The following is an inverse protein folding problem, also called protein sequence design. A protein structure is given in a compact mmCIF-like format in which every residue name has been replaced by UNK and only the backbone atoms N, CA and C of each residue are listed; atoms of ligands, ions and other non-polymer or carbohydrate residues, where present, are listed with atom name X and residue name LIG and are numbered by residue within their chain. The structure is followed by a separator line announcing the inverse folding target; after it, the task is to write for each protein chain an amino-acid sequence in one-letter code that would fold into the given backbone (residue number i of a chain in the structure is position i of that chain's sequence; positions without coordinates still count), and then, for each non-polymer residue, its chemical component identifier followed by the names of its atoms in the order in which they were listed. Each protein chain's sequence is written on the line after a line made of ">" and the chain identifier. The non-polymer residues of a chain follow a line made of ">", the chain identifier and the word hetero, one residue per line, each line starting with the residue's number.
data_IF_497654217972
#
_entry.id   IF_497654217972
#
_cell.length_a   1.000
_cell.length_b   1.000
_cell.length_c   1.000
_cell.angle_alpha   90.00
_cell.angle_beta   90.00
_cell.angle_gamma   90.00
#
_symmetry.space_group_name_H-M   'P 1'
#
loop_
_entity.id
_entity.type
_entity.pdbx_description
1 polymer ?
#
# COMPACT_ATOMS: atom_id res chain seq x y z
N UNK A 1 -10.15 1.70 -24.75
CA UNK A 1 -10.16 3.17 -24.77
C UNK A 1 -9.59 2.68 -23.16
N UNK A 2 -9.02 3.16 -22.67
CA UNK A 2 -8.64 2.98 -20.98
C UNK A 2 -9.63 4.29 -20.15
N UNK A 3 -9.98 3.62 -19.17
CA UNK A 3 -10.84 4.74 -18.20
C UNK A 3 -10.69 6.01 -18.02
N UNK A 4 -9.36 6.30 -18.24
CA UNK A 4 -8.61 8.04 -17.97
C UNK A 4 -9.18 8.33 -19.41
N UNK A 5 -9.11 7.93 -20.47
CA UNK A 5 -8.86 8.40 -21.71
C UNK A 5 -10.59 8.63 -22.17
N UNK A 6 -11.33 8.05 -21.49
CA UNK A 6 -13.13 8.21 -21.67
C UNK A 6 -13.52 9.03 -21.22
N UNK A 7 -13.26 9.25 -19.33
CA UNK A 7 -13.67 10.18 -18.59
C UNK A 7 -12.99 11.69 -18.67
N UNK A 8 -11.80 11.94 -19.40
CA UNK A 8 -10.62 13.20 -19.38
C UNK A 8 -11.33 13.36 -20.37
N UNK A 9 -11.88 13.23 -21.48
CA UNK A 9 -11.99 13.90 -22.94
C UNK A 9 -11.06 15.24 -23.04
N UNK A 10 -9.59 14.93 -22.85
CA UNK A 10 -8.81 15.47 -23.04
C UNK A 10 -7.36 16.19 -23.86
N UNK A 11 -7.49 17.65 -24.06
CA UNK A 11 -6.68 17.73 -25.52
C UNK A 11 -5.19 16.75 -25.77
N UNK A 12 -4.63 16.69 -26.22
CA UNK A 12 -3.56 15.93 -26.89
C UNK A 12 -2.13 15.52 -25.47
N UNK A 13 -2.47 17.17 -25.19
CA UNK A 13 -1.06 17.55 -24.07
C UNK A 13 -1.50 16.93 -22.92
N UNK A 14 -3.04 17.33 -22.36
CA UNK A 14 -3.34 16.99 -21.03
C UNK A 14 -3.17 15.29 -20.96
N UNK A 15 -3.66 14.68 -22.21
CA UNK A 15 -3.58 13.18 -22.03
C UNK A 15 -2.10 12.56 -21.84
N UNK A 16 -0.94 13.24 -22.77
CA UNK A 16 0.05 12.96 -22.28
C UNK A 16 0.63 13.16 -20.58
N UNK A 17 0.61 14.20 -20.34
CA UNK A 17 0.85 14.29 -18.55
C UNK A 17 0.18 13.28 -18.09
N UNK A 18 -1.30 12.95 -17.86
CA UNK A 18 -1.85 11.88 -17.13
C UNK A 18 -1.08 10.48 -17.33
N UNK A 19 -1.00 10.47 -18.69
CA UNK A 19 -0.27 9.26 -18.63
C UNK A 19 1.06 9.24 -18.24
N UNK A 20 1.73 10.20 -18.17
CA UNK A 20 3.30 9.83 -17.64
C UNK A 20 2.86 9.70 -16.22
N UNK A 21 1.92 10.73 -15.39
CA UNK A 21 1.64 10.11 -14.48
C UNK A 21 0.89 9.10 -13.76
N UNK A 22 0.56 8.27 -14.46
CA UNK A 22 0.16 7.07 -14.06
C UNK A 22 1.15 5.88 -14.55
N UNK A 23 2.22 6.00 -15.33
CA UNK A 23 3.10 5.32 -15.16
C UNK A 23 4.32 5.81 -14.01
N UNK A 24 4.37 6.86 -13.53
CA UNK A 24 4.84 6.88 -12.72
C UNK A 24 4.27 6.19 -11.15
N UNK A 25 2.80 6.14 -11.32
CA UNK A 25 2.33 5.38 -10.07
C UNK A 25 2.91 3.95 -10.06
N UNK A 26 2.67 3.28 -11.21
CA UNK A 26 2.62 1.90 -11.50
C UNK A 26 4.26 1.95 -11.35
N UNK A 27 5.64 3.14 -11.11
CA UNK A 27 7.05 2.78 -11.05
C UNK A 27 6.67 2.68 -9.46
N UNK A 28 6.03 3.76 -8.55
CA UNK A 28 5.90 3.38 -7.34
C UNK A 28 5.53 2.61 -6.73
N UNK A 29 4.40 1.74 -7.16
CA UNK A 29 4.05 0.50 -6.97
C UNK A 29 5.40 -0.94 -6.82
N UNK A 30 5.59 -0.91 -7.76
CA UNK A 30 7.22 -1.43 -8.31
C UNK A 30 7.80 -1.47 -7.22
N UNK A 31 7.97 0.00 -6.82
CA UNK A 31 9.09 -0.05 -5.71
C UNK A 31 8.72 -0.13 -4.47
N UNK A 32 7.41 -0.04 -4.39
CA UNK A 32 7.08 -0.10 -2.96
C UNK A 32 6.38 -1.64 -2.40
N UNK A 33 6.13 -2.10 -3.53
CA UNK A 33 5.50 -3.72 -3.12
C UNK A 33 5.95 -4.44 -4.24
N UNK A 34 7.36 -4.82 -5.09
CA UNK A 34 7.58 -5.69 -6.02
C UNK A 34 8.82 -6.04 -5.50
N UNK A 35 9.60 -5.10 -4.71
CA UNK A 35 11.06 -4.93 -4.02
C UNK A 35 11.15 -5.66 -2.87
N UNK A 36 12.13 -6.42 -2.97
CA UNK A 36 12.34 -6.18 -1.10
C UNK A 36 13.03 -5.71 -0.58
N UNK A 37 11.84 -4.88 0.86
CA UNK A 37 12.77 -3.57 1.27
C UNK A 37 13.09 -3.58 2.17
N UNK A 38 14.06 -3.66 2.67
CA UNK A 38 15.33 -3.20 3.34
C UNK A 38 14.76 -2.46 5.10
N UNK A 39 15.46 -2.66 5.75
CA UNK A 39 14.39 -2.59 7.19
C UNK A 39 15.11 -0.97 7.72
N UNK A 40 15.08 -0.05 6.70
CA UNK A 40 15.40 1.08 6.35
C UNK A 40 14.54 2.49 6.01
N UNK A 41 14.81 3.36 6.50
CA UNK A 41 13.94 4.67 6.11
C UNK A 41 13.38 5.15 5.02
N UNK A 42 14.34 4.75 4.16
CA UNK A 42 14.42 4.87 2.59
C UNK A 42 13.38 3.93 1.89
N UNK A 43 13.09 2.29 2.40
CA UNK A 43 11.94 1.65 2.07
C UNK A 43 10.34 1.90 2.45
N UNK A 44 10.39 2.76 3.94
CA UNK A 44 9.16 3.29 4.49
C UNK A 44 8.51 4.44 4.07
N UNK A 45 9.77 5.38 3.00
CA UNK A 45 9.33 6.50 2.55
C UNK A 45 8.86 6.17 0.92
N UNK A 46 9.24 4.84 0.43
CA UNK A 46 8.44 3.82 -0.79
C UNK A 46 7.38 3.53 -0.58
N UNK A 47 6.64 3.16 0.65
CA UNK A 47 5.87 2.52 0.54
C UNK A 47 4.79 3.95 1.39
N UNK A 48 5.02 4.57 2.25
CA UNK A 48 4.00 6.16 2.41
C UNK A 48 3.98 6.70 1.29
N UNK A 49 4.87 7.37 0.59
CA UNK A 49 4.86 8.24 -0.62
C UNK A 49 3.22 7.21 -1.73
N UNK A 50 3.79 5.74 -2.17
CA UNK A 50 2.73 5.24 -2.84
C UNK A 50 1.57 4.79 -1.85
N UNK A 51 1.42 4.66 -0.81
CA UNK A 51 0.19 5.22 0.00
C UNK A 51 -0.56 5.82 -0.33
N UNK A 52 0.28 7.59 0.01
CA UNK A 52 -0.37 8.72 -0.22
C UNK A 52 -1.01 9.13 -1.57
N UNK A 53 -0.21 8.68 -2.53
CA UNK A 53 -0.42 8.60 -3.92
C UNK A 53 -2.08 7.72 -4.25
N UNK A 54 -1.97 6.84 -3.67
CA UNK A 54 -3.80 6.33 -3.57
C UNK A 54 -4.65 6.72 -3.22
N UNK A 55 -4.20 7.29 -2.17
CA UNK A 55 -5.28 8.35 -0.90
C UNK A 55 -5.52 9.44 -2.23
N UNK A 56 -4.44 10.24 -2.83
CA UNK A 56 -4.63 11.37 -3.32
C UNK A 56 -5.53 11.30 -4.86
N UNK A 57 -5.61 10.14 -5.69
CA UNK A 57 -6.24 9.26 -6.70
C UNK A 57 -7.78 9.07 -6.77
N UNK A 58 -8.23 8.40 -5.25
CA UNK A 58 -8.98 7.75 -4.91
C UNK A 58 -10.31 8.59 -5.33
N UNK A 59 -10.59 9.59 -5.19
CA UNK A 59 -11.85 10.67 -5.75
C UNK A 59 -11.65 11.10 -7.17
N UNK A 60 -10.53 10.95 -7.73
CA UNK A 60 -10.09 11.53 -9.15
C UNK A 60 -10.58 10.26 -10.17
N UNK A 61 -10.03 8.66 -9.42
CA UNK A 61 -9.70 7.65 -10.62
C UNK A 61 -10.26 6.82 -9.25
N UNK A 62 -11.70 6.51 -9.26
CA UNK A 62 -12.19 5.65 -8.39
C UNK A 62 -11.59 4.42 -9.03
N UNK A 63 -11.14 3.22 -7.89
CA UNK A 63 -10.97 2.00 -8.60
C UNK A 63 -11.91 0.97 -7.88
N UNK A 64 -13.14 0.78 -8.16
CA UNK A 64 -14.29 -0.11 -7.42
C UNK A 64 -14.26 -1.07 -8.42
N UNK A 65 -14.77 -2.55 -8.41
CA UNK A 65 -15.13 -3.34 -9.21
C UNK A 65 -16.40 -3.33 -10.51
N UNK A 66 -16.95 -2.11 -10.30
CA UNK A 66 -17.58 -1.72 -10.78
C UNK A 66 -17.31 -0.49 -12.41
N UNK A 67 -16.63 0.19 -11.50
CA UNK A 67 -15.87 1.78 -12.24
C UNK A 67 -14.31 1.79 -12.12
N UNK A 68 -13.73 1.46 -13.51
CA UNK A 68 -11.84 1.20 -13.50
C UNK A 68 -11.74 0.13 -12.95
N UNK A 69 -12.02 -1.20 -12.76
CA UNK A 69 -11.73 -2.57 -11.61
C UNK A 69 -10.18 -3.21 -12.44
N UNK A 70 -9.49 -2.41 -11.48
CA UNK A 70 -8.17 -2.88 -11.43
C UNK A 70 -7.73 -4.23 -10.80
N UNK A 71 -7.16 -5.22 -10.82
CA UNK A 71 -6.92 -6.29 -9.77
C UNK A 71 -5.64 -6.18 -9.18
N UNK A 72 -5.73 -6.39 -7.67
CA UNK A 72 -4.84 -6.25 -6.88
C UNK A 72 -4.88 -7.46 -6.19
N UNK A 73 -3.22 -8.41 -6.34
CA UNK A 73 -3.32 -9.60 -5.44
C UNK A 73 -2.14 -9.47 -3.88
N UNK A 74 -2.85 -9.70 -3.52
CA UNK A 74 -1.97 -9.79 -2.08
C UNK A 74 -1.86 -11.26 -1.68
N UNK A 75 -0.50 -11.67 -1.21
CA UNK A 75 -0.11 -12.43 -0.01
C UNK A 75 -0.70 -12.66 1.67
N UNK A 76 -1.40 -13.48 1.71
CA UNK A 76 -1.31 -13.66 3.48
C UNK A 76 -0.12 -13.35 4.28
N UNK A 77 0.03 -12.57 5.27
CA UNK A 77 1.16 -12.34 5.85
C UNK A 77 1.84 -13.24 6.80
N UNK A 78 0.89 -13.94 7.20
CA UNK A 78 0.95 -15.16 8.53
C UNK A 78 0.50 -16.47 8.46
N UNK A 79 0.25 -16.66 6.93
CA UNK A 79 -0.04 -18.51 5.84
C UNK A 79 1.46 -18.09 5.68
N UNK A 80 1.88 -19.52 6.11
CA UNK A 80 3.36 -19.80 5.90
C UNK A 80 3.15 -20.96 4.89
N UNK A 81 2.25 -21.12 4.41
CA UNK A 81 1.56 -22.51 3.10
C UNK A 81 2.19 -23.78 4.00
N UNK A 82 1.06 -24.17 3.16
CA UNK A 82 2.18 -25.73 3.46
C UNK A 82 2.59 -26.83 2.14
N UNK A 83 3.27 -27.94 2.88
CA UNK A 83 3.90 -28.83 1.31
C UNK A 83 3.22 -28.60 0.30
N UNK A 84 2.03 -29.01 -0.10
CA UNK A 84 1.35 -28.81 -1.16
C UNK A 84 0.59 -27.78 -1.48
N UNK A 85 0.43 -27.07 -0.93
CA UNK A 85 0.00 -25.36 -1.24
C UNK A 85 0.79 -24.02 -0.71
N UNK A 86 0.95 -23.77 -1.96
CA UNK A 86 1.50 -21.90 -1.25
C UNK A 86 0.44 -21.34 -0.47
N UNK A 87 1.49 -20.08 -0.11
CA UNK A 87 0.49 -19.49 0.38
C UNK A 87 -0.95 -18.87 0.07
N UNK A 88 -1.95 -18.63 0.74
CA UNK A 88 -2.65 -18.07 0.80
C UNK A 88 -2.98 -16.71 0.29
N UNK A 89 -3.79 -16.45 -1.02
CA UNK A 89 -3.75 -15.08 -1.39
C UNK A 89 -5.02 -14.58 -1.88
N UNK A 90 -5.48 -13.77 -1.51
CA UNK A 90 -6.92 -12.66 -2.29
C UNK A 90 -6.58 -12.10 -3.30
N UNK A 91 -7.55 -11.74 -4.37
CA UNK A 91 -7.45 -11.34 -5.51
C UNK A 91 -8.33 -10.05 -5.52
N UNK A 92 -8.65 -9.27 -5.10
CA UNK A 92 -10.03 -7.69 -5.20
C UNK A 92 -9.49 -6.78 -6.25
N UNK A 93 -10.50 -6.40 -7.17
CA UNK A 93 -10.92 -5.46 -8.21
C UNK A 93 -11.20 -4.37 -7.25
N UNK A 94 -10.35 -3.92 -6.05
CA UNK A 94 -11.15 -2.54 -4.95
C UNK A 94 -9.67 -1.78 -4.98
N UNK A 95 -9.49 -0.42 -4.95
CA UNK A 95 -8.48 0.35 -4.32
C UNK A 95 -8.30 0.56 -2.62
N UNK A 96 -9.44 0.29 -2.27
CA UNK A 96 -9.30 0.14 -0.85
C UNK A 96 -8.75 -0.64 -0.21
N UNK A 97 -8.73 -2.57 -1.12
CA UNK A 97 -8.18 -3.17 -0.40
C UNK A 97 -6.72 -2.85 -0.77
N UNK A 98 -6.05 -2.44 -1.87
CA UNK A 98 -4.58 -2.07 -2.14
C UNK A 98 -4.27 -0.96 -1.07
N UNK A 99 -5.00 0.10 -0.76
CA UNK A 99 -4.51 0.70 0.15
C UNK A 99 -4.35 0.00 1.57
N UNK A 100 -5.27 -0.70 1.81
CA UNK A 100 -4.99 -1.32 3.40
C UNK A 100 -4.01 -2.24 3.81
N UNK A 101 -4.01 -2.79 2.41
CA UNK A 101 -2.11 -4.07 2.28
C UNK A 101 -1.12 -3.25 2.22
N UNK A 102 -1.17 -1.93 1.17
CA UNK A 102 0.03 -1.01 1.80
C UNK A 102 0.21 -0.44 2.98
N UNK A 103 -0.85 0.00 3.83
CA UNK A 103 -0.77 0.51 4.75
C UNK A 103 -0.14 -0.54 6.17
N UNK A 104 -0.52 -2.01 5.75
CA UNK A 104 -0.24 -2.92 6.44
C UNK A 104 1.13 -2.94 6.71
N UNK A 105 1.57 -2.95 5.23
CA UNK A 105 3.20 -3.13 5.16
C UNK A 105 3.93 -1.92 5.79
N UNK A 106 3.42 -0.82 5.84
CA UNK A 106 3.99 0.26 6.65
C UNK A 106 3.63 -0.05 7.98
N UNK A 107 2.82 -0.60 8.52
CA UNK A 107 2.91 -0.81 9.63
C UNK A 107 3.84 -2.22 10.09
N UNK A 108 3.93 -3.32 9.64
CA UNK A 108 5.24 -4.05 9.38
C UNK A 108 6.35 -3.43 9.33
N UNK A 109 6.67 -2.81 8.12
CA UNK A 109 7.83 -2.20 8.18
C UNK A 109 8.14 -1.69 9.12
N UNK A 110 7.49 -0.57 9.93
CA UNK A 110 8.00 0.29 11.04
C UNK A 110 8.14 -0.55 12.66
N UNK A 111 7.48 -1.90 12.63
CA UNK A 111 7.71 -3.13 13.63
C UNK A 111 9.06 -3.54 13.47
N UNK A 112 9.47 -4.03 12.07
CA UNK A 112 10.76 -4.17 11.67
C UNK A 112 11.81 -3.14 12.20
N UNK A 113 11.75 -2.44 11.47
CA UNK A 113 12.65 -0.78 12.07
C UNK A 113 12.93 -0.64 13.34
N UNK A 114 11.78 -0.80 14.17
CA UNK A 114 11.66 -0.69 15.94
C UNK A 114 12.36 -1.88 16.26
N UNK A 115 12.17 -2.96 15.80
CA UNK A 115 12.77 -4.60 16.31
C UNK A 115 14.10 -4.55 16.14
N UNK A 116 14.57 -4.10 14.87
CA UNK A 116 15.58 -3.94 14.91
C UNK A 116 17.14 -3.05 15.40
N UNK A 117 16.76 -2.28 16.05
CA UNK A 117 17.12 -0.92 17.42
C UNK A 117 18.35 -1.93 18.08
N UNK A 118 19.25 -1.54 18.38
CA UNK A 118 20.17 -2.13 19.16
C UNK A 118 19.78 -1.93 20.59
N UNK A 119 19.24 -0.86 21.15
CA UNK A 119 18.64 -0.05 22.08
C UNK A 119 19.50 -0.16 23.65
N UNK A 120 20.60 0.18 22.77
CA UNK A 120 21.76 0.61 23.83
C UNK A 120 21.71 1.72 23.96
N UNK A 121 21.53 2.79 23.57
CA UNK A 121 21.55 4.30 23.69
C UNK A 121 20.16 4.82 23.91
N UNK A 122 19.58 6.14 24.81
CA UNK A 122 18.57 6.47 24.97
C UNK A 122 17.94 6.63 22.98
N UNK A 123 18.91 7.29 22.05
CA UNK A 123 18.71 7.53 20.86
C UNK A 123 17.74 6.20 20.26
N UNK A 124 18.26 5.06 20.25
CA UNK A 124 17.94 4.06 19.77
C UNK A 124 16.89 3.33 20.20
N UNK A 125 16.24 3.86 21.78
CA UNK A 125 15.67 3.31 22.45
C UNK A 125 14.63 4.36 21.91
N UNK A 126 14.17 5.31 21.81
CA UNK A 126 13.75 6.71 21.31
C UNK A 126 13.09 6.58 19.81
N UNK A 127 14.27 5.87 18.82
CA UNK A 127 13.54 5.31 17.65
C UNK A 127 12.89 3.89 17.46
N UNK A 128 13.14 3.04 18.30
CA UNK A 128 12.35 1.83 18.40
C UNK A 128 10.90 2.31 19.36
N UNK A 129 10.68 2.84 19.89
CA UNK A 129 9.64 3.63 20.94
C UNK A 129 8.79 4.52 19.94
N UNK A 130 8.70 5.44 18.57
CA UNK A 130 8.60 6.19 18.20
C UNK A 130 7.44 4.78 16.77
N UNK A 131 8.63 3.82 16.28
CA UNK A 131 8.21 3.14 15.18
C UNK A 131 7.03 2.11 15.55
N UNK A 132 7.57 1.72 16.97
CA UNK A 132 6.44 1.06 17.23
C UNK A 132 5.36 1.54 17.99
N UNK A 133 5.21 2.58 18.73
CA UNK A 133 3.84 3.40 18.61
C UNK A 133 3.14 3.93 16.78
N UNK A 134 3.96 4.04 15.71
CA UNK A 134 3.37 4.53 14.87
C UNK A 134 3.07 3.07 14.05
N UNK A 135 3.88 2.04 14.28
CA UNK A 135 3.18 1.01 13.80
C UNK A 135 1.67 0.35 14.56
N UNK A 136 1.58 0.67 15.92
CA UNK A 136 0.36 0.36 16.53
C UNK A 136 -0.95 1.49 16.38
N UNK A 137 -0.42 2.33 15.74
CA UNK A 137 -1.24 3.43 15.16
C UNK A 137 -1.84 2.69 13.99
N UNK A 138 -1.04 2.43 13.21
CA UNK A 138 -1.11 2.13 11.52
C UNK A 138 -2.42 1.13 11.57
N UNK A 139 -2.23 -0.35 12.73
CA UNK A 139 -2.42 -1.24 12.97
C UNK A 139 -4.43 -1.23 13.59
N UNK A 140 -4.26 -0.37 14.62
CA UNK A 140 -5.54 0.66 15.01
C UNK A 140 -6.16 1.31 13.98
N UNK A 141 -5.63 1.59 13.28
CA UNK A 141 -6.59 2.49 12.24
C UNK A 141 -7.01 1.44 11.16
N UNK A 142 -6.34 0.40 10.88
CA UNK A 142 -6.69 -0.56 10.06
C UNK A 142 -7.90 -1.51 10.49
N UNK A 143 -7.78 -2.03 11.68
CA UNK A 143 -9.18 -2.74 12.66
C UNK A 143 -10.16 -2.12 12.31
N UNK A 144 -10.24 -0.50 12.38
CA UNK A 144 -11.17 0.09 12.22
C UNK A 144 -11.77 0.27 10.95
N UNK A 145 -10.50 0.75 10.23
CA UNK A 145 -11.51 0.96 8.33
C UNK A 145 -11.51 -0.39 7.63
N UNK A 146 -11.29 -1.74 7.94
CA UNK A 146 -11.49 -2.82 6.94
C UNK A 146 -12.85 -3.60 7.70
N UNK A 147 -13.41 -3.11 8.88
CA UNK A 147 -14.60 -3.37 9.58
C UNK A 147 -15.54 -2.67 8.57
N UNK A 148 -15.51 -1.82 7.77
CA UNK A 148 -16.16 -1.50 6.99
C UNK A 148 -16.35 -1.75 5.40
N UNK A 149 -14.93 -2.61 5.27
CA UNK A 149 -14.62 -2.94 3.78
C UNK A 149 -15.53 -4.24 3.88
N UNK A 150 -15.38 -5.25 5.01
CA UNK A 150 -15.64 -6.75 4.66
C UNK A 150 -17.13 -7.03 4.83
N UNK A 151 -17.82 -6.13 5.50
CA UNK A 151 -19.37 -6.13 5.34
C UNK A 151 -20.13 -5.80 4.27
N UNK A 152 -19.15 -5.98 3.21
CA UNK A 152 -19.99 -4.89 2.13
C UNK A 152 -19.79 -6.92 1.47
N UNK A 153 -19.11 -7.69 1.13
CA UNK A 153 -18.99 -8.64 0.55
C UNK A 153 -19.66 -9.68 0.96
#
# INVERSE_FOLDING_TARGET
>A
MSYIENIYLSSNEVSSEIKEAVQELNKMRNKACNQTLDRHQSALDALTRYYDQLVAIENKIPITPTQNPISFKWKDAFDKGSLFFGRASLTLNDGAFERAAVLFNCGALMSEIAASQPMHTDEELKIAAKFFQQSAGVFAHLKNTILGIVQQV
#
